data_IF_156873466031
#
_entry.id   IF_156873466031
#
_cell.length_a   1.000
_cell.length_b   1.000
_cell.length_c   1.000
_cell.angle_alpha   90.00
_cell.angle_beta   90.00
_cell.angle_gamma   90.00
#
_symmetry.space_group_name_H-M   'P 1'
#
loop_
_entity.id
_entity.type
_entity.pdbx_description
1 polymer ?
#
# COMPACT_ATOMS: atom_id res chain seq x y z
N UNK A 1 4.90 14.37 -11.44
CA UNK A 1 4.05 15.33 -11.11
C UNK A 1 4.50 16.40 -9.89
N UNK A 2 5.19 17.58 -10.22
CA UNK A 2 5.57 18.91 -9.77
C UNK A 2 4.67 19.89 -10.40
N UNK A 3 3.48 20.15 -9.81
CA UNK A 3 3.18 21.51 -10.45
C UNK A 3 4.02 22.95 -10.05
N UNK A 4 3.96 22.86 -10.92
CA UNK A 4 5.49 24.51 -10.99
C UNK A 4 4.25 25.52 -11.29
N UNK A 5 3.06 24.95 -11.43
CA UNK A 5 2.23 26.18 -11.55
C UNK A 5 1.85 27.35 -10.09
N UNK A 6 1.89 26.58 -9.38
CA UNK A 6 1.81 27.25 -8.13
C UNK A 6 2.77 28.26 -7.63
N UNK A 7 3.50 29.50 -8.12
CA UNK A 7 4.07 30.52 -7.85
C UNK A 7 2.89 31.56 -7.14
N UNK A 8 2.10 31.98 -7.16
CA UNK A 8 1.38 32.70 -6.82
C UNK A 8 0.47 32.20 -5.31
N UNK A 9 1.03 31.45 -5.03
CA UNK A 9 0.43 30.66 -3.83
C UNK A 9 1.20 30.91 -2.25
N UNK A 10 2.04 31.44 -2.47
CA UNK A 10 3.08 32.00 -1.20
C UNK A 10 2.51 33.11 0.09
N UNK A 11 2.00 33.54 -0.66
CA UNK A 11 1.31 34.86 0.08
C UNK A 11 0.42 34.49 0.96
N UNK A 12 -0.53 33.33 0.63
CA UNK A 12 -1.50 32.95 1.44
C UNK A 12 -1.56 31.77 2.18
N UNK A 13 -0.49 30.98 2.16
CA UNK A 13 -0.02 29.97 3.51
C UNK A 13 -0.29 30.42 5.09
N UNK A 14 -1.13 29.76 5.98
CA UNK A 14 -1.55 30.46 7.21
C UNK A 14 0.13 30.49 8.26
N UNK A 15 1.08 29.50 7.84
CA UNK A 15 2.15 29.87 8.42
C UNK A 15 3.30 29.22 7.81
N UNK A 16 3.78 29.86 6.18
CA UNK A 16 5.43 29.49 6.00
C UNK A 16 6.22 29.30 6.71
N UNK A 17 7.06 28.12 6.23
CA UNK A 17 8.18 28.15 7.01
C UNK A 17 9.25 29.38 6.12
N UNK A 18 10.30 29.90 7.01
CA UNK A 18 11.55 30.85 6.66
C UNK A 18 12.32 29.77 6.47
N UNK A 19 12.74 29.68 5.05
CA UNK A 19 13.90 28.94 4.54
C UNK A 19 14.66 29.52 3.33
N UNK A 20 15.84 29.75 3.09
CA UNK A 20 16.50 30.49 1.87
C UNK A 20 16.54 29.31 0.80
N UNK A 21 15.94 28.46 0.79
CA UNK A 21 15.98 27.13 0.22
C UNK A 21 14.70 27.59 -0.95
N UNK A 22 15.05 27.84 -2.20
CA UNK A 22 13.97 27.92 -3.56
C UNK A 22 13.63 26.70 -4.16
N UNK A 23 11.85 26.58 -4.07
CA UNK A 23 11.62 25.46 -5.06
C UNK A 23 12.20 25.12 -6.74
N UNK A 24 12.86 24.07 -6.69
CA UNK A 24 13.23 23.75 -7.70
C UNK A 24 14.79 24.05 -7.94
N UNK A 25 15.36 24.30 -6.91
CA UNK A 25 17.13 25.52 -7.04
C UNK A 25 17.64 23.82 -7.62
N UNK A 26 17.48 22.92 -7.47
CA UNK A 26 18.21 21.52 -7.78
C UNK A 26 17.49 20.44 -8.95
N UNK A 27 16.80 21.18 -9.68
CA UNK A 27 16.10 20.23 -10.69
C UNK A 27 16.91 20.60 -11.73
N UNK A 28 17.24 20.00 -12.81
CA UNK A 28 17.56 20.19 -14.34
C UNK A 28 16.49 19.57 -15.14
N UNK A 29 16.55 20.23 -16.29
CA UNK A 29 15.21 20.16 -17.21
C UNK A 29 15.51 19.07 -18.81
N UNK A 30 16.57 17.89 -18.40
CA UNK A 30 16.67 17.39 -19.93
C UNK A 30 15.24 16.87 -20.13
N UNK A 31 15.10 17.50 -22.18
CA UNK A 31 14.50 16.75 -22.68
C UNK A 31 12.96 17.54 -22.72
N UNK A 32 12.88 18.48 -21.40
CA UNK A 32 11.82 19.04 -21.03
C UNK A 32 11.16 18.81 -19.72
N UNK A 33 11.25 17.93 -19.46
CA UNK A 33 11.14 17.36 -17.93
C UNK A 33 12.29 18.01 -16.60
N UNK A 34 11.22 18.88 -16.13
CA UNK A 34 11.47 19.00 -14.57
C UNK A 34 11.67 17.62 -13.55
N UNK A 35 13.44 17.79 -13.73
CA UNK A 35 13.69 16.80 -12.57
C UNK A 35 14.86 16.84 -11.62
N UNK A 36 14.46 16.73 -10.47
CA UNK A 36 14.65 16.71 -8.90
C UNK A 36 16.57 15.92 -9.63
N UNK A 37 17.67 16.61 -8.98
CA UNK A 37 19.34 16.32 -9.87
C UNK A 37 20.25 15.54 -8.53
N UNK A 38 19.53 15.17 -7.46
CA UNK A 38 20.54 14.33 -7.14
C UNK A 38 19.15 12.74 -7.28
N UNK A 39 18.08 12.81 -6.78
CA UNK A 39 16.79 12.12 -6.45
C UNK A 39 16.68 10.95 -7.49
N UNK A 40 15.85 11.65 -8.60
CA UNK A 40 15.87 11.43 -9.82
C UNK A 40 17.14 9.96 -10.45
N UNK A 41 18.31 10.99 -10.94
CA UNK A 41 19.33 10.15 -11.39
C UNK A 41 20.26 9.31 -10.37
N UNK A 42 20.02 9.18 -8.78
CA UNK A 42 20.66 7.75 -8.20
C UNK A 42 19.82 7.28 -7.88
N UNK A 43 18.47 7.43 -8.06
CA UNK A 43 17.32 6.53 -7.75
C UNK A 43 17.42 5.51 -9.36
N UNK A 44 16.94 6.16 -10.72
CA UNK A 44 17.14 5.62 -11.85
C UNK A 44 18.49 4.30 -12.19
N UNK A 45 19.30 4.98 -12.00
CA UNK A 45 21.01 4.67 -12.02
C UNK A 45 20.38 3.41 -11.22
N UNK A 46 20.02 3.13 -9.62
CA UNK A 46 20.12 2.06 -8.57
C UNK A 46 19.07 1.14 -9.21
N UNK A 47 17.74 1.56 -9.94
CA UNK A 47 16.93 0.73 -10.27
C UNK A 47 17.18 0.25 -11.13
N UNK A 48 17.60 0.57 -12.35
CA UNK A 48 18.90 -0.19 -13.65
C UNK A 48 19.67 -0.66 -13.42
N UNK A 49 20.30 -0.38 -12.18
CA UNK A 49 21.71 -1.39 -12.05
C UNK A 49 21.10 -3.03 -10.97
N UNK A 50 20.18 -2.60 -10.21
CA UNK A 50 19.16 -3.51 -9.40
C UNK A 50 18.82 -4.18 -10.80
N UNK A 51 18.03 -4.37 -11.33
CA UNK A 51 17.57 -4.99 -12.22
C UNK A 51 18.59 -5.85 -13.39
N UNK A 52 19.47 -4.84 -13.56
CA UNK A 52 20.77 -6.10 -14.36
C UNK A 52 21.13 -6.94 -13.43
N UNK A 53 21.44 -6.69 -12.58
CA UNK A 53 22.32 -7.34 -11.76
C UNK A 53 21.59 -8.56 -11.11
N UNK A 54 19.89 -8.52 -10.95
CA UNK A 54 19.40 -9.54 -10.50
C UNK A 54 19.08 -10.47 -11.66
N UNK A 55 19.00 -9.88 -12.99
CA UNK A 55 18.94 -10.56 -14.28
C UNK A 55 19.99 -11.35 -14.29
N UNK A 56 21.22 -11.01 -14.31
CA UNK A 56 22.52 -11.49 -14.62
C UNK A 56 22.65 -12.58 -13.71
N UNK A 57 22.09 -12.43 -12.44
CA UNK A 57 22.77 -13.44 -11.44
C UNK A 57 21.32 -14.25 -10.64
N UNK A 58 20.76 -14.55 -11.46
CA UNK A 58 19.41 -14.85 -11.18
C UNK A 58 19.17 -16.18 -9.71
N UNK A 59 20.14 -17.36 -10.23
CA UNK A 59 19.97 -18.31 -8.94
C UNK A 59 20.71 -17.58 -7.70
N UNK A 60 21.46 -17.07 -7.47
CA UNK A 60 22.18 -15.82 -6.30
C UNK A 60 21.33 -14.84 -5.75
N UNK A 61 20.54 -14.09 -7.05
CA UNK A 61 19.25 -13.42 -5.99
C UNK A 61 17.90 -14.21 -5.54
N UNK A 62 18.06 -15.55 -6.22
CA UNK A 62 16.68 -16.14 -5.69
C UNK A 62 17.05 -16.80 -4.23
N UNK A 63 18.04 -17.12 -4.03
CA UNK A 63 18.92 -17.47 -2.98
C UNK A 63 18.61 -16.43 -2.02
N UNK A 64 19.21 -15.31 -2.12
CA UNK A 64 19.60 -13.99 -1.60
C UNK A 64 17.89 -13.80 -0.80
N UNK A 65 17.16 -13.24 -1.92
CA UNK A 65 16.19 -12.99 -1.63
C UNK A 65 14.94 -13.94 -0.77
N UNK A 66 15.36 -15.04 -1.01
CA UNK A 66 15.33 -16.07 -0.58
C UNK A 66 15.19 -16.30 1.10
N UNK A 67 16.28 -16.13 1.88
CA UNK A 67 16.54 -15.86 2.83
C UNK A 67 16.27 -14.89 3.77
N UNK A 68 16.73 -13.25 2.60
CA UNK A 68 16.35 -11.98 3.43
C UNK A 68 15.06 -11.67 3.48
N UNK A 69 13.90 -12.20 2.93
CA UNK A 69 13.06 -12.13 3.19
C UNK A 69 12.37 -12.44 4.58
N UNK A 70 12.72 -13.88 4.95
CA UNK A 70 12.14 -14.77 6.46
C UNK A 70 12.97 -14.19 7.30
N UNK A 71 14.44 -13.63 7.04
CA UNK A 71 15.16 -13.23 7.93
C UNK A 71 14.43 -11.94 8.55
N UNK A 72 14.15 -11.14 7.93
CA UNK A 72 13.75 -9.53 7.93
C UNK A 72 12.29 -10.16 8.97
N UNK A 73 10.89 -10.68 8.34
CA UNK A 73 9.89 -10.76 8.06
C UNK A 73 9.93 -11.65 9.82
N UNK A 74 10.88 -12.68 10.14
CA UNK A 74 11.11 -13.31 11.53
C UNK A 74 11.76 -12.62 12.65
N UNK A 75 12.64 -11.77 12.06
CA UNK A 75 13.52 -10.33 12.94
C UNK A 75 12.73 -9.39 13.78
N UNK A 76 11.85 -8.82 12.36
CA UNK A 76 11.83 -7.79 12.98
C UNK A 76 9.87 -7.86 12.97
N UNK A 77 9.30 -8.97 12.78
CA UNK A 77 7.87 -9.04 13.22
C UNK A 77 7.60 -7.87 13.83
N UNK A 78 7.91 -8.15 15.54
CA UNK A 78 7.36 -7.02 16.40
C UNK A 78 7.52 -5.61 15.76
N UNK A 79 8.80 -5.15 15.07
CA UNK A 79 8.57 -3.83 14.65
C UNK A 79 7.27 -3.43 13.70
N UNK A 80 7.03 -4.43 12.26
CA UNK A 80 6.36 -4.34 11.85
C UNK A 80 5.17 -4.18 12.58
N UNK A 81 4.41 -5.37 13.48
CA UNK A 81 3.00 -4.97 14.29
C UNK A 81 3.34 -4.00 14.83
N UNK A 82 3.87 -3.55 15.78
CA UNK A 82 4.04 -2.60 16.48
C UNK A 82 3.97 -0.80 16.10
N UNK A 83 4.74 -0.86 14.93
CA UNK A 83 4.61 0.40 13.68
C UNK A 83 3.05 0.51 13.54
N UNK A 84 2.09 -0.80 12.74
CA UNK A 84 1.18 -0.50 12.36
C UNK A 84 0.32 -0.19 13.44
N UNK A 85 -0.06 -0.84 14.97
CA UNK A 85 -0.35 -0.40 15.85
C UNK A 85 -0.21 0.46 16.54
N UNK A 86 1.07 1.80 16.62
CA UNK A 86 1.04 2.90 16.67
C UNK A 86 0.89 4.04 15.33
N UNK A 87 0.37 3.71 14.50
CA UNK A 87 0.22 4.47 13.68
C UNK A 87 -1.88 4.64 14.05
N UNK A 88 -2.19 2.82 13.93
CA UNK A 88 -3.75 3.19 14.13
C UNK A 88 -3.97 3.88 15.51
N UNK A 89 -2.74 3.63 16.65
CA UNK A 89 -3.25 4.63 18.30
C UNK A 89 -3.33 6.13 17.53
N UNK A 90 -2.21 6.72 16.90
CA UNK A 90 -1.82 8.24 16.55
C UNK A 90 -3.11 8.03 15.91
N UNK A 91 -3.42 7.63 14.47
CA UNK A 91 -5.08 7.97 14.06
C UNK A 91 -6.10 8.54 15.01
N UNK A 92 -6.36 7.39 16.11
CA UNK A 92 -7.75 7.41 17.01
C UNK A 92 -7.22 8.86 18.21
N UNK A 93 -5.78 8.95 18.41
CA UNK A 93 -5.19 10.17 19.40
C UNK A 93 -5.32 11.24 18.34
N UNK A 94 -5.58 11.58 17.19
CA UNK A 94 -6.02 12.52 16.64
C UNK A 94 -7.36 13.24 16.39
N UNK A 95 -8.22 11.95 16.39
CA UNK A 95 -9.50 12.23 15.99
C UNK A 95 -10.23 12.77 17.68
N UNK A 96 -9.58 11.84 18.60
CA UNK A 96 -10.06 12.76 19.79
C UNK A 96 -10.13 13.33 20.87
N UNK A 97 -8.56 14.53 19.93
CA UNK A 97 -8.10 15.22 20.66
C UNK A 97 -8.49 16.91 19.97
N UNK A 98 -7.99 18.03 20.37
CA UNK A 98 -8.28 19.76 19.77
C UNK A 98 -7.43 19.16 18.26
N UNK A 99 -6.64 18.19 18.44
CA UNK A 99 -5.38 18.43 16.54
C UNK A 99 -6.62 17.49 15.74
N UNK A 100 -7.59 16.57 16.23
CA UNK A 100 -8.29 16.65 15.13
C UNK A 100 -9.13 18.12 14.31
N UNK A 101 -9.13 18.80 14.97
CA UNK A 101 -10.04 20.14 14.63
C UNK A 101 -9.00 20.55 13.80
N UNK A 102 -7.92 20.70 13.63
CA UNK A 102 -7.17 21.85 12.66
C UNK A 102 -7.27 21.18 11.36
N UNK A 103 -7.47 22.28 10.43
CA UNK A 103 -8.18 22.23 8.84
C UNK A 103 -6.81 22.27 8.43
N UNK A 104 -6.90 21.32 7.27
CA UNK A 104 -5.30 21.02 6.29
C UNK A 104 -5.75 22.52 5.33
N UNK A 105 -4.68 23.72 5.36
CA UNK A 105 -5.06 24.61 4.28
C UNK A 105 -5.19 26.29 4.92
N UNK A 106 -5.51 25.59 5.94
CA UNK A 106 -5.87 27.08 6.73
C UNK A 106 -7.30 27.18 7.66
N UNK A 107 -6.91 27.81 8.85
CA UNK A 107 -8.62 28.05 9.42
C UNK A 107 -9.95 28.27 9.18
N UNK A 108 -10.07 28.93 7.68
CA UNK A 108 -10.65 29.64 6.55
C UNK A 108 -11.06 27.98 5.20
N UNK A 109 -10.33 27.26 5.55
CA UNK A 109 -10.34 26.14 4.41
C UNK A 109 -11.64 25.52 4.30
N UNK A 110 -12.18 25.27 3.23
CA UNK A 110 -13.39 24.63 2.73
C UNK A 110 -13.17 23.74 1.67
N UNK A 111 -13.69 22.16 1.47
CA UNK A 111 -13.02 21.07 0.93
C UNK A 111 -13.57 22.06 -0.75
N UNK A 112 -12.34 21.16 -1.61
CA UNK A 112 -12.58 21.67 -2.62
C UNK A 112 -13.62 20.61 -3.30
N UNK A 113 -13.69 19.33 -2.73
CA UNK A 113 -14.30 18.35 -3.12
C UNK A 113 -15.68 17.85 -2.34
N UNK A 114 -16.93 17.59 -2.97
CA UNK A 114 -18.10 17.33 -1.50
C UNK A 114 -17.78 15.84 -1.29
N UNK A 115 -18.27 15.54 -0.22
CA UNK A 115 -17.65 14.08 0.43
C UNK A 115 -17.97 13.35 0.06
N UNK A 116 -19.20 12.78 -0.97
CA UNK A 116 -19.45 11.70 -1.67
C UNK A 116 -18.32 11.52 -2.82
N UNK A 117 -17.92 12.83 -3.90
CA UNK A 117 -16.62 13.00 -4.20
C UNK A 117 -15.31 12.68 -4.37
N UNK A 118 -15.00 13.20 -2.32
CA UNK A 118 -13.77 12.69 -1.96
C UNK A 118 -13.65 11.46 -1.91
N UNK A 119 -14.71 10.91 -1.44
CA UNK A 119 -14.80 9.01 -0.71
C UNK A 119 -15.05 8.13 -2.60
N UNK A 120 -15.66 8.70 -2.91
CA UNK A 120 -15.46 8.03 -4.40
C UNK A 120 -13.91 8.05 -5.15
N UNK A 121 -13.01 9.05 -4.95
CA UNK A 121 -11.38 8.92 -5.60
C UNK A 121 -10.69 8.07 -4.32
N UNK A 122 -11.28 8.19 -3.13
CA UNK A 122 -10.35 7.30 -2.35
C UNK A 122 -10.73 5.64 -2.50
N UNK A 123 -11.75 5.25 -2.70
CA UNK A 123 -11.95 4.14 -3.33
C UNK A 123 -11.31 3.70 -4.97
N UNK A 124 -11.79 4.43 -5.57
CA UNK A 124 -11.05 4.49 -6.85
C UNK A 124 -9.46 4.19 -6.56
N UNK A 125 -8.69 4.91 -6.08
CA UNK A 125 -7.13 4.67 -6.13
C UNK A 125 -6.72 3.82 -4.76
N UNK A 126 -7.42 3.65 -3.91
CA UNK A 126 -7.20 2.56 -2.99
C UNK A 126 -7.64 1.11 -3.44
N UNK A 127 -8.70 0.82 -4.25
CA UNK A 127 -8.77 -0.38 -4.89
C UNK A 127 -7.50 -0.81 -5.89
N UNK A 128 -6.42 -1.67 -5.54
CA UNK A 128 -5.75 -2.06 -6.27
C UNK A 128 -5.73 -3.99 -6.37
N UNK A 129 -5.28 -4.17 -7.48
CA UNK A 129 -4.76 -5.86 -7.89
C UNK A 129 -4.95 -7.15 -6.66
N UNK A 130 -4.01 -5.83 -5.28
CA UNK A 130 -3.99 -6.34 -4.15
C UNK A 130 -5.89 -7.26 -3.98
N UNK A 131 -6.48 -6.32 -4.30
CA UNK A 131 -8.07 -6.87 -3.66
C UNK A 131 -8.05 -7.77 -5.08
N UNK A 132 -8.05 -7.98 -5.43
CA UNK A 132 -8.50 -8.98 -7.15
C UNK A 132 -7.87 -10.83 -6.57
N UNK A 133 -6.76 -10.44 -6.37
CA UNK A 133 -5.47 -11.49 -6.08
C UNK A 133 -6.00 -12.01 -4.59
N UNK A 134 -5.93 -11.18 -3.38
CA UNK A 134 -5.99 -11.62 -2.44
C UNK A 134 -7.44 -11.71 -1.61
N UNK A 135 -8.40 -11.29 -1.99
CA UNK A 135 -9.69 -10.89 -1.98
C UNK A 135 -10.49 -12.42 -1.72
N UNK A 136 -10.26 -13.30 -2.69
CA UNK A 136 -10.44 -14.39 -2.44
C UNK A 136 -9.32 -15.55 -2.03
N UNK A 137 -8.22 -15.47 -2.16
CA UNK A 137 -7.09 -16.37 -2.17
C UNK A 137 -6.72 -16.29 -0.65
N UNK A 138 -6.44 -15.33 0.33
CA UNK A 138 -6.37 -15.17 1.61
C UNK A 138 -7.35 -15.81 2.44
N UNK A 139 -8.47 -15.06 2.24
CA UNK A 139 -10.01 -16.04 3.57
C UNK A 139 -9.71 -17.06 3.31
N UNK A 140 -9.70 -17.84 1.91
CA UNK A 140 -9.56 -19.13 1.66
C UNK A 140 -8.16 -19.87 2.34
N UNK A 141 -7.10 -19.66 2.09
CA UNK A 141 -6.42 -20.17 2.88
C UNK A 141 -6.58 -19.69 4.45
N UNK A 142 -7.02 -18.84 4.90
CA UNK A 142 -6.85 -18.51 6.87
C UNK A 142 -8.30 -19.67 6.82
N UNK A 143 -9.01 -19.82 5.99
CA UNK A 143 -11.06 -21.12 6.73
C UNK A 143 -9.80 -22.23 7.00
N UNK A 144 -9.22 -22.68 5.57
CA UNK A 144 -8.45 -24.05 5.30
C UNK A 144 -7.76 -24.72 6.47
N UNK A 145 -6.66 -23.58 6.64
CA UNK A 145 -5.21 -23.40 7.69
C UNK A 145 -6.24 -23.57 9.43
N UNK A 146 -7.41 -22.51 9.42
CA UNK A 146 -8.23 -22.57 10.94
C UNK A 146 -8.72 -23.76 10.60
N UNK A 147 -9.48 -24.39 10.37
CA UNK A 147 -10.16 -25.69 10.29
C UNK A 147 -9.52 -26.95 10.42
N UNK A 148 -7.86 -26.77 10.11
CA UNK A 148 -7.42 -28.06 9.80
C UNK A 148 -6.68 -28.06 11.22
N UNK A 149 -7.16 -26.99 12.18
CA UNK A 149 -6.69 -26.79 13.92
C UNK A 149 -5.33 -25.95 13.66
N UNK A 150 -4.38 -26.64 14.62
CA UNK A 150 -3.17 -26.15 14.95
C UNK A 150 -2.30 -27.53 14.94
N UNK A 151 -1.04 -27.02 14.13
CA UNK A 151 -0.12 -28.40 14.34
C UNK A 151 1.80 -27.95 14.81
N UNK A 152 1.75 -28.41 15.64
CA UNK A 152 3.42 -28.21 16.00
C UNK A 152 4.59 -29.60 16.23
N UNK A 153 5.74 -28.76 15.85
CA UNK A 153 6.99 -29.69 16.03
C UNK A 153 8.09 -29.17 16.59
N UNK A 154 8.64 -30.42 17.44
CA UNK A 154 9.28 -29.63 18.49
C UNK A 154 9.52 -28.34 19.00
N UNK A 155 8.29 -28.18 19.74
CA UNK A 155 7.27 -27.39 20.68
C UNK A 155 7.20 -26.07 20.10
N UNK A 156 7.38 -26.06 18.41
CA UNK A 156 7.18 -24.62 17.71
C UNK A 156 5.56 -25.06 16.79
N UNK A 157 4.63 -23.70 16.81
CA UNK A 157 3.45 -24.67 15.64
C UNK A 157 4.36 -24.69 14.10
N UNK A 158 3.75 -25.56 13.70
CA UNK A 158 4.01 -25.66 12.12
C UNK A 158 3.06 -25.10 10.81
N UNK A 159 2.02 -24.72 11.42
CA UNK A 159 0.38 -24.30 10.39
C UNK A 159 0.39 -23.29 10.22
N UNK A 160 -0.28 -22.68 9.08
CA UNK A 160 -0.59 -21.36 9.30
C UNK A 160 -1.81 -20.84 9.57
N UNK A 161 -2.41 -21.30 10.55
CA UNK A 161 -3.79 -20.66 11.17
C UNK A 161 -3.47 -19.54 11.98
N UNK A 162 -4.30 -18.49 11.87
CA UNK A 162 -4.44 -17.31 12.70
C UNK A 162 -4.64 -17.56 13.98
N UNK A 163 -3.77 -17.18 15.37
CA UNK A 163 -4.67 -17.16 16.38
C UNK A 163 -4.31 -18.36 16.98
N UNK A 164 -5.46 -19.26 17.78
CA UNK A 164 -5.88 -20.61 18.16
C UNK A 164 -6.31 -21.94 17.32
N UNK A 165 -6.31 -20.87 15.83
CA UNK A 165 -7.22 -21.81 15.16
C UNK A 165 -8.76 -21.85 15.41
N UNK A 166 -9.18 -22.80 14.55
CA UNK A 166 -10.33 -23.49 15.00
C UNK A 166 -11.15 -24.73 14.38
N UNK A 167 -10.15 -25.54 14.82
CA UNK A 167 -9.98 -27.22 14.32
C UNK A 167 -11.58 -28.17 14.29
N UNK A 168 -11.92 -28.47 13.41
CA UNK A 168 -13.18 -28.54 12.89
C UNK A 168 -14.39 -27.75 13.29
N UNK A 169 -14.57 -26.80 13.36
CA UNK A 169 -15.51 -25.39 13.37
C UNK A 169 -15.45 -25.06 11.77
N UNK A 170 -16.31 -25.05 11.29
CA UNK A 170 -16.24 -24.38 9.76
C UNK A 170 -16.94 -23.06 10.23
N UNK A 171 -17.90 -22.80 11.09
CA UNK A 171 -18.28 -21.41 11.41
C UNK A 171 -17.21 -20.60 12.21
N UNK A 172 -16.79 -21.19 13.21
CA UNK A 172 -15.71 -20.13 13.81
C UNK A 172 -14.08 -19.86 12.65
N UNK A 173 -13.79 -21.52 11.87
CA UNK A 173 -12.81 -21.10 10.82
C UNK A 173 -13.22 -20.11 9.90
N UNK A 174 -14.42 -19.82 9.52
CA UNK A 174 -14.73 -18.84 8.64
C UNK A 174 -14.64 -17.48 9.03
N UNK A 175 -15.49 -17.35 10.58
CA UNK A 175 -15.58 -15.88 10.76
C UNK A 175 -13.81 -15.54 11.61
N UNK A 176 -13.11 -16.43 12.03
CA UNK A 176 -11.28 -16.04 12.03
C UNK A 176 -10.90 -15.51 10.91
N UNK A 177 -11.01 -16.53 10.10
CA UNK A 177 -10.09 -16.32 8.74
C UNK A 177 -10.50 -15.16 7.69
N UNK A 178 -11.94 -14.82 7.84
CA UNK A 178 -12.04 -13.41 7.44
C UNK A 178 -11.66 -12.11 8.45
N UNK A 179 -11.72 -12.65 9.97
CA UNK A 179 -11.46 -11.60 10.76
C UNK A 179 -10.04 -10.87 10.56
N UNK A 180 -8.84 -12.84 9.81
CA UNK A 180 -7.39 -12.00 9.77
C UNK A 180 -7.42 -11.46 8.62
N UNK A 181 -8.34 -11.68 7.33
CA UNK A 181 -7.80 -10.86 6.32
C UNK A 181 -8.42 -9.81 6.61
N UNK A 182 -9.65 -9.56 7.14
CA UNK A 182 -9.98 -7.54 7.63
C UNK A 182 -8.78 -7.06 8.38
N UNK A 183 -8.30 -7.27 9.13
CA UNK A 183 -7.08 -7.09 10.31
C UNK A 183 -5.99 -6.38 8.78
N UNK A 184 -5.99 -7.22 8.22
CA UNK A 184 -4.66 -7.20 7.09
C UNK A 184 -4.96 -5.93 5.50
N UNK A 185 -6.29 -5.57 5.69
CA UNK A 185 -6.69 -4.98 4.64
C UNK A 185 -7.52 -3.65 5.25
N UNK A 186 -8.25 -3.83 6.11
CA UNK A 186 -9.16 -2.47 6.91
C UNK A 186 -7.77 -1.38 7.68
N UNK A 187 -8.47 -1.43 9.17
CA UNK A 187 -7.62 -0.71 9.91
C UNK A 187 -6.53 -0.16 9.88
N UNK A 188 -5.38 -0.67 10.34
CA UNK A 188 -4.19 -1.16 10.57
C UNK A 188 -3.16 -0.40 8.81
N UNK A 189 -3.57 -0.89 7.39
CA UNK A 189 -3.09 -0.76 5.96
C UNK A 189 -3.18 1.20 6.17
N UNK A 190 -5.09 1.57 6.38
CA UNK A 190 -5.37 2.72 5.99
C UNK A 190 -4.98 3.93 6.62
N UNK A 191 -4.39 3.46 8.49
CA UNK A 191 -4.35 4.24 9.18
C UNK A 191 -2.41 4.61 8.61
N UNK A 192 -1.44 3.88 8.27
CA UNK A 192 -0.08 3.82 7.69
C UNK A 192 -0.48 4.89 7.06
N UNK A 193 -1.21 4.84 5.61
CA UNK A 193 -1.40 5.82 4.34
C UNK A 193 -2.07 7.14 5.33
N UNK A 194 -3.14 7.28 6.19
CA UNK A 194 -3.30 8.22 6.79
C UNK A 194 -2.43 9.40 7.58
N UNK A 195 -1.22 8.48 7.99
CA UNK A 195 -0.52 9.01 8.74
C UNK A 195 0.66 10.15 7.60
N UNK A 196 0.98 8.65 6.69
CA UNK A 196 2.04 9.88 5.33
C UNK A 196 1.54 10.96 4.74
N UNK A 197 -0.26 10.53 4.34
CA UNK A 197 -1.02 11.47 4.09
C UNK A 197 -1.16 12.49 4.40
N UNK A 198 -1.49 12.80 6.20
CA UNK A 198 -1.70 14.05 6.76
C UNK A 198 -0.14 14.25 7.08
N UNK A 199 1.10 13.94 7.07
CA UNK A 199 2.37 14.46 7.25
C UNK A 199 2.37 15.90 5.95
N UNK A 200 2.37 14.87 4.73
CA UNK A 200 2.10 15.57 3.64
C UNK A 200 1.41 16.67 3.40
N UNK A 201 0.17 16.16 3.68
CA UNK A 201 -0.85 17.67 3.54
C UNK A 201 -0.97 18.98 4.50
N UNK A 202 -0.29 18.42 5.58
CA UNK A 202 -0.04 19.61 6.51
C UNK A 202 1.29 20.37 6.04
N UNK A 203 2.02 19.45 6.18
CA UNK A 203 3.73 20.24 5.68
C UNK A 203 3.27 20.65 3.99
N UNK A 204 2.27 20.83 3.46
CA UNK A 204 2.41 21.73 1.99
C UNK A 204 1.59 22.57 2.27
N UNK A 205 0.09 22.54 2.57
CA UNK A 205 -1.34 23.08 2.56
C UNK A 205 -0.56 24.03 4.04
N UNK A 206 -0.58 23.80 5.07
CA UNK A 206 -0.58 24.51 6.26
C UNK A 206 0.90 25.33 5.73
N UNK A 207 2.15 24.85 5.90
CA UNK A 207 3.53 25.23 6.02
C UNK A 207 4.04 25.48 4.76
N UNK A 208 3.21 25.50 3.66
CA UNK A 208 3.92 25.61 2.48
C UNK A 208 5.33 25.24 1.64
N UNK A 209 5.59 24.16 2.15
CA UNK A 209 6.62 23.08 1.94
C UNK A 209 6.20 22.74 0.54
N UNK A 210 7.27 21.76 -0.44
CA UNK A 210 6.86 21.31 -1.10
C UNK A 210 6.33 19.82 -0.95
N UNK A 211 5.78 19.76 -1.70
CA UNK A 211 4.32 18.03 -1.53
C UNK A 211 5.53 17.26 -1.91
N UNK A 212 6.46 16.76 -1.29
CA UNK A 212 7.70 15.85 -1.02
C UNK A 212 7.76 15.23 0.42
N UNK A 213 8.38 14.08 0.46
CA UNK A 213 8.41 13.37 1.87
C UNK A 213 9.53 14.20 3.14
N UNK A 214 10.20 14.57 2.00
CA UNK A 214 11.35 15.18 2.81
C UNK A 214 10.67 16.08 3.88
N UNK A 215 9.89 16.90 3.22
CA UNK A 215 9.11 18.14 4.02
C UNK A 215 8.53 17.60 5.14
N UNK A 216 8.14 16.36 5.22
CA UNK A 216 7.60 15.95 6.82
C UNK A 216 8.63 16.02 7.61
N UNK A 217 9.67 16.22 7.59
CA UNK A 217 11.01 15.59 8.13
C UNK A 217 11.44 17.06 8.69
N UNK A 218 11.02 18.10 8.01
CA UNK A 218 11.64 19.50 8.62
C UNK A 218 11.29 19.61 10.02
N UNK A 219 10.25 19.55 10.62
CA UNK A 219 10.47 19.94 12.33
C UNK A 219 11.66 19.28 12.89
N UNK A 220 12.23 18.32 11.84
CA UNK A 220 13.32 17.45 13.00
C UNK A 220 14.57 17.68 12.18
N UNK A 221 14.66 17.87 11.50
CA UNK A 221 16.07 18.23 10.50
C UNK A 221 16.42 19.35 10.16
N UNK A 222 15.45 20.16 10.35
CA UNK A 222 15.20 21.98 9.47
C UNK A 222 16.02 22.31 8.42
N UNK A 223 16.53 22.61 7.89
CA UNK A 223 17.12 22.80 6.54
C UNK A 223 17.77 21.86 5.94
N UNK A 224 18.62 20.74 7.18
CA UNK A 224 18.56 19.75 6.78
C UNK A 224 17.90 19.25 5.46
N UNK A 225 16.71 19.17 5.54
CA UNK A 225 15.79 18.52 4.15
C UNK A 225 16.42 18.89 3.06
N UNK A 226 17.06 19.81 2.75
CA UNK A 226 17.08 20.66 0.95
C UNK A 226 18.54 20.11 1.32
N UNK A 227 19.45 19.50 1.90
CA UNK A 227 20.72 18.68 1.21
C UNK A 227 20.88 17.09 1.31
N UNK A 228 21.42 16.09 1.68
CA UNK A 228 21.84 14.98 1.26
C UNK A 228 21.03 14.03 2.26
N UNK A 229 20.52 14.70 4.12
CA UNK A 229 19.55 13.85 4.61
C UNK A 229 17.88 14.27 3.94
N UNK A 230 17.51 14.71 3.26
CA UNK A 230 16.64 14.56 2.46
C UNK A 230 16.48 13.87 0.94
N UNK A 231 17.38 14.55 0.87
CA UNK A 231 17.69 12.94 -0.40
C UNK A 231 17.56 11.73 0.06
N UNK A 232 18.28 11.66 1.08
CA UNK A 232 18.32 10.05 1.47
C UNK A 232 16.37 9.15 1.55
N UNK A 233 15.59 10.63 2.57
CA UNK A 233 14.48 10.34 2.61
C UNK A 233 13.60 9.93 1.03
N UNK A 234 13.95 11.35 0.13
CA UNK A 234 13.41 11.04 -1.26
C UNK A 234 13.83 9.80 -2.12
N UNK A 235 14.97 9.44 -1.80
CA UNK A 235 15.41 8.32 -2.74
C UNK A 235 14.47 6.86 -2.00
N UNK A 236 15.09 6.89 -0.72
CA UNK A 236 14.16 5.76 0.03
C UNK A 236 12.55 5.88 -0.51
N UNK A 237 11.88 6.77 -0.61
CA UNK A 237 10.34 6.83 -0.74
C UNK A 237 10.07 6.52 -2.26
N UNK A 238 11.08 6.44 -3.42
CA UNK A 238 11.03 6.16 -4.46
C UNK A 238 11.13 4.89 -4.53
N UNK A 239 11.54 4.09 -3.96
CA UNK A 239 12.84 3.01 -3.90
C UNK A 239 11.38 1.73 -3.72
N UNK A 240 11.09 2.48 -2.15
CA UNK A 240 9.64 2.17 -1.60
C UNK A 240 8.00 1.98 -2.35
N UNK A 241 7.92 3.04 -3.30
CA UNK A 241 7.04 3.14 -4.56
C UNK A 241 6.90 2.06 -5.27
N UNK A 242 8.31 2.04 -6.42
CA UNK A 242 8.71 1.12 -7.17
C UNK A 242 8.42 -0.12 -7.00
N UNK A 243 9.08 -0.67 -5.71
CA UNK A 243 9.03 -2.26 -5.00
C UNK A 243 7.59 -2.70 -5.14
N UNK A 244 7.03 -1.58 -4.20
CA UNK A 244 5.41 -2.22 -3.99
C UNK A 244 4.76 -2.06 -5.52
N UNK A 245 4.99 -0.94 -6.01
CA UNK A 245 3.90 -1.18 -7.07
C UNK A 245 4.52 -2.44 -8.45
N UNK A 246 6.17 -2.97 -8.38
CA UNK A 246 6.45 -3.87 -8.98
C UNK A 246 5.47 -5.39 -8.50
N UNK A 247 5.54 -5.34 -7.19
CA UNK A 247 5.20 -6.61 -6.36
C UNK A 247 3.22 -6.67 -6.90
N UNK A 248 2.70 -5.54 -6.37
CA UNK A 248 1.34 -5.26 -7.05
C UNK A 248 1.09 -5.96 -9.15
N UNK A 249 2.06 -5.47 -9.56
CA UNK A 249 1.82 -6.00 -11.17
C UNK A 249 2.09 -7.20 -11.54
N UNK A 250 3.12 -7.81 -10.39
CA UNK A 250 3.67 -8.95 -10.92
C UNK A 250 2.02 -10.17 -10.86
N UNK A 251 1.52 -10.05 -9.23
CA UNK A 251 0.44 -10.73 -9.02
C UNK A 251 -0.59 -10.46 -9.69
N UNK A 252 -0.74 -9.35 -10.43
CA UNK A 252 -1.85 -8.93 -11.17
C UNK A 252 -1.47 -9.40 -12.72
N UNK A 253 -0.16 -9.58 -12.99
CA UNK A 253 -0.09 -10.87 -14.27
C UNK A 253 -0.07 -11.87 -14.22
N UNK A 254 0.27 -12.82 -12.78
CA UNK A 254 0.11 -13.59 -12.16
C UNK A 254 -1.51 -14.07 -12.11
N UNK A 255 -2.17 -13.87 -11.96
CA UNK A 255 -4.04 -13.74 -11.98
C UNK A 255 -4.39 -13.69 -13.41
N UNK A 256 -3.74 -12.70 -14.38
CA UNK A 256 -4.68 -12.47 -15.41
C UNK A 256 -3.82 -13.43 -16.25
N UNK A 257 -3.12 -14.01 -16.28
CA UNK A 257 -2.31 -15.14 -17.04
C UNK A 257 -2.60 -16.81 -16.48
N UNK A 258 -3.15 -16.91 -15.35
CA UNK A 258 -3.70 -18.34 -14.88
C UNK A 258 -5.31 -17.77 -15.34
N UNK A 259 -6.07 -16.90 -15.60
CA UNK A 259 -7.27 -16.85 -16.19
C UNK A 259 -7.08 -17.15 -17.75
N UNK A 260 -6.44 -16.44 -18.36
CA UNK A 260 -6.06 -16.37 -20.09
C UNK A 260 -5.50 -17.78 -20.01
N UNK A 261 -4.90 -18.30 -19.59
CA UNK A 261 -4.46 -19.68 -19.42
C UNK A 261 -6.26 -21.25 -19.53
N UNK A 262 -6.47 -20.81 -18.38
CA UNK A 262 -8.07 -21.73 -17.95
C UNK A 262 -8.61 -21.34 -18.88
N UNK A 263 -9.15 -20.23 -19.65
CA UNK A 263 -9.75 -20.33 -20.34
C UNK A 263 -9.57 -20.76 -22.19
N UNK A 264 -8.28 -20.23 -22.35
CA UNK A 264 -7.69 -20.01 -24.07
C UNK A 264 -6.41 -20.86 -24.08
N UNK A 265 -5.74 -21.58 -22.91
CA UNK A 265 -4.46 -22.44 -22.97
C UNK A 265 -2.82 -21.54 -23.15
N UNK A 266 -3.58 -20.14 -23.38
CA UNK A 266 -2.28 -19.38 -23.65
C UNK A 266 -0.72 -19.82 -22.83
N UNK A 267 -1.37 -20.38 -21.57
CA UNK A 267 0.59 -20.75 -20.74
C UNK A 267 0.52 -19.55 -19.55
N UNK A 268 1.36 -20.11 -18.23
CA UNK A 268 1.62 -19.21 -17.16
C UNK A 268 3.00 -18.83 -17.67
N UNK A 269 4.28 -19.21 -18.65
CA UNK A 269 5.45 -19.16 -18.12
C UNK A 269 6.02 -17.93 -18.20
N UNK A 270 7.34 -17.80 -18.20
CA UNK A 270 8.24 -16.30 -18.01
C UNK A 270 7.99 -15.61 -19.12
N UNK A 271 8.32 -16.38 -20.46
CA UNK A 271 7.94 -15.04 -21.84
C UNK A 271 6.50 -14.45 -21.64
N UNK A 272 5.30 -15.73 -21.33
CA UNK A 272 4.21 -14.78 -21.46
C UNK A 272 3.48 -13.83 -20.42
N UNK A 273 4.27 -13.85 -19.12
CA UNK A 273 5.10 -12.88 -18.55
C UNK A 273 5.13 -11.58 -18.87
N UNK A 274 6.43 -11.16 -19.26
CA UNK A 274 7.28 -10.60 -20.01
C UNK A 274 6.10 -10.03 -21.30
N UNK A 275 5.19 -10.47 -22.11
CA UNK A 275 4.48 -10.45 -22.81
C UNK A 275 3.75 -9.64 -22.64
N UNK A 276 2.77 -10.18 -21.31
CA UNK A 276 1.40 -9.41 -20.76
C UNK A 276 2.35 -7.47 -20.15
N UNK A 277 2.63 -7.68 -19.50
CA UNK A 277 3.48 -7.28 -19.09
C UNK A 277 3.56 -5.96 -19.66
N UNK A 278 4.55 -6.60 -21.15
CA UNK A 278 4.94 -5.07 -22.02
C UNK A 278 3.68 -4.44 -22.24
N UNK A 279 2.22 -5.73 -22.67
CA UNK A 279 1.25 -4.91 -23.05
C UNK A 279 0.87 -4.09 -22.09
N UNK A 280 0.56 -4.70 -21.01
CA UNK A 280 -0.23 -3.43 -19.80
C UNK A 280 0.35 -2.01 -19.95
N UNK A 281 1.84 -2.07 -19.60
CA UNK A 281 3.21 -1.15 -19.68
C UNK A 281 2.90 -0.10 -20.73
N UNK A 282 2.48 -0.58 -22.30
CA UNK A 282 2.33 0.60 -23.48
C UNK A 282 0.95 0.98 -23.11
N UNK A 283 -0.05 0.36 -22.93
CA UNK A 283 -0.95 0.79 -22.35
C UNK A 283 -1.13 1.99 -21.53
N UNK A 284 -0.41 1.62 -20.24
CA UNK A 284 -0.66 2.75 -19.49
C UNK A 284 0.42 3.63 -20.15
N UNK A 285 1.16 3.47 -20.66
CA UNK A 285 2.08 4.76 -20.99
C UNK A 285 1.45 5.58 -22.02
N UNK A 286 0.48 4.81 -23.12
CA UNK A 286 -0.43 5.96 -23.79
C UNK A 286 -1.35 6.48 -23.18
N UNK A 287 -1.83 5.78 -21.46
CA UNK A 287 -2.57 6.63 -20.93
C UNK A 287 -2.32 8.39 -20.12
N UNK A 288 -0.84 7.75 -19.87
CA UNK A 288 -0.26 8.66 -19.01
C UNK A 288 0.02 9.95 -20.35
N UNK A 289 0.62 9.44 -21.50
CA UNK A 289 0.68 10.38 -22.49
C UNK A 289 -0.57 11.31 -22.63
N UNK A 290 -2.15 11.24 -23.13
CA UNK A 290 -3.29 11.19 -23.06
C UNK A 290 -3.61 12.08 -21.91
N UNK A 291 -2.74 12.24 -20.96
CA UNK A 291 -3.06 13.26 -19.64
C UNK A 291 -3.74 12.51 -18.78
N UNK A 292 -4.19 13.08 -17.75
CA UNK A 292 -5.22 13.07 -16.74
C UNK A 292 -6.83 12.90 -16.98
N UNK A 293 -7.54 13.90 -17.68
CA UNK A 293 -8.63 14.09 -18.12
C UNK A 293 -8.93 12.88 -19.13
N UNK A 294 -7.53 12.62 -20.51
CA UNK A 294 -8.46 11.97 -21.56
C UNK A 294 -7.92 10.52 -21.25
N UNK A 295 -7.04 10.19 -20.60
CA UNK A 295 -6.80 8.48 -19.89
C UNK A 295 -6.66 8.07 -19.10
N UNK A 296 -5.98 8.66 -17.69
CA UNK A 296 -6.36 8.13 -16.26
C UNK A 296 -7.58 8.02 -15.76
N UNK A 297 -8.45 9.31 -16.11
CA UNK A 297 -9.62 8.99 -15.84
C UNK A 297 -10.52 8.11 -16.19
N UNK A 298 -10.45 8.02 -17.65
CA UNK A 298 -11.62 7.19 -18.28
C UNK A 298 -11.22 6.01 -17.80
N UNK A 299 -9.71 5.63 -17.63
CA UNK A 299 -9.44 4.04 -17.42
C UNK A 299 -9.88 3.18 -15.90
N UNK A 300 -9.88 4.91 -15.10
CA UNK A 300 -10.46 4.35 -13.67
C UNK A 300 -11.90 4.29 -13.54
N UNK A 301 -13.08 5.09 -14.20
CA UNK A 301 -14.13 4.76 -14.41
C UNK A 301 -14.73 3.89 -14.76
N UNK A 302 -13.96 3.34 -16.35
CA UNK A 302 -13.82 1.87 -16.71
C UNK A 302 -14.04 1.02 -15.40
N UNK A 303 -12.72 0.83 -14.54
CA UNK A 303 -12.09 -0.28 -13.95
C UNK A 303 -13.70 -0.49 -12.45
N UNK A 304 -13.64 0.87 -11.97
CA UNK A 304 -14.72 1.30 -10.62
C UNK A 304 -15.80 0.81 -11.28
N UNK A 305 -16.54 0.86 -12.31
CA UNK A 305 -17.44 0.48 -13.21
C UNK A 305 -18.03 -1.48 -13.43
N UNK A 306 -16.50 -1.77 -13.95
CA UNK A 306 -16.32 -3.79 -13.95
C UNK A 306 -16.49 -4.10 -12.83
N UNK A 307 -15.48 -3.31 -11.59
CA UNK A 307 -15.78 -3.89 -10.05
C UNK A 307 -16.49 -4.24 -9.17
N UNK A 308 -17.78 -2.54 -9.53
CA UNK A 308 -18.95 -2.87 -9.11
C UNK A 308 -19.70 -3.90 -10.28
N UNK A 309 -19.98 -4.05 -11.42
CA UNK A 309 -20.98 -4.72 -11.79
C UNK A 309 -19.98 -6.30 -11.21
N UNK A 310 -19.22 -6.67 -10.78
CA UNK A 310 -18.76 -8.14 -10.77
C UNK A 310 -18.80 -8.52 -8.83
N UNK A 311 -19.09 -7.39 -8.59
CA UNK A 311 -19.66 -7.48 -6.94
C UNK A 311 -21.05 -7.67 -6.98
N UNK A 312 -21.51 -7.33 -7.54
CA UNK A 312 -23.18 -7.08 -7.67
C UNK A 312 -23.40 -8.65 -8.69
N UNK A 313 -22.67 -9.32 -9.71
CA UNK A 313 -22.73 -10.42 -9.85
C UNK A 313 -22.78 -11.62 -8.78
N UNK A 314 -21.56 -11.02 -8.07
CA UNK A 314 -21.17 -12.41 -6.68
C UNK A 314 -22.37 -12.10 -5.95
N UNK A 315 -22.92 -10.82 -5.76
CA UNK A 315 -24.03 -11.14 -4.59
C UNK A 315 -25.11 -11.55 -5.21
N UNK A 316 -25.78 -11.31 -6.59
CA UNK A 316 -26.91 -11.62 -7.34
C UNK A 316 -26.44 -13.39 -7.56
N UNK A 317 -25.49 -14.30 -7.80
CA UNK A 317 -25.90 -15.52 -8.46
C UNK A 317 -24.62 -16.15 -7.36
N UNK A 318 -23.84 -15.66 -6.72
CA UNK A 318 -23.35 -16.54 -5.34
C UNK A 318 -24.34 -16.50 -4.20
N UNK A 319 -24.16 -17.26 -2.96
CA UNK A 319 -25.34 -17.43 -2.06
C UNK A 319 -25.18 -16.45 -1.27
N UNK A 320 -26.44 -15.57 -1.99
CA UNK A 320 -26.73 -14.23 -1.45
C UNK A 320 -26.24 -14.00 0.57
N UNK A 321 -27.60 -15.08 0.86
CA UNK A 321 -27.63 -14.82 2.71
C UNK A 321 -26.38 -15.28 3.21
N UNK A 322 -25.42 -16.32 2.73
CA UNK A 322 -24.38 -16.37 3.29
C UNK A 322 -22.99 -15.85 3.03
N UNK A 323 -22.94 -14.80 2.21
CA UNK A 323 -22.33 -13.88 1.79
C UNK A 323 -22.14 -12.82 3.13
N UNK A 324 -23.47 -12.23 3.25
CA UNK A 324 -24.13 -11.18 4.25
C UNK A 324 -23.74 -11.54 5.44
N UNK A 325 -24.09 -13.27 5.81
CA UNK A 325 -23.62 -13.60 7.18
C UNK A 325 -21.74 -13.87 6.99
N UNK A 326 -21.52 -13.93 6.15
CA UNK A 326 -20.11 -13.83 6.59
C UNK A 326 -19.60 -12.52 6.84
N UNK A 327 -19.94 -11.69 6.23
CA UNK A 327 -19.76 -10.27 6.48
C UNK A 327 -19.65 -9.51 7.78
N UNK A 328 -21.10 -10.01 8.55
CA UNK A 328 -21.53 -9.86 9.52
C UNK A 328 -20.61 -10.67 10.90
N UNK A 329 -21.02 -11.88 9.86
CA UNK A 329 -19.99 -13.23 11.40
C UNK A 329 -18.41 -12.44 11.12
N UNK A 330 -17.72 -12.40 10.03
CA UNK A 330 -15.94 -11.64 10.01
C UNK A 330 -15.60 -10.53 10.41
N UNK A 331 -16.96 -9.59 10.14
CA UNK A 331 -16.96 -8.28 10.94
C UNK A 331 -16.88 -8.31 12.42
N UNK A 332 -17.92 -8.88 12.70
CA UNK A 332 -18.01 -9.07 14.75
C UNK A 332 -16.46 -9.76 14.60
N UNK A 333 -16.03 -11.01 13.98
CA UNK A 333 -14.92 -11.80 14.83
C UNK A 333 -13.76 -10.52 14.64
N UNK A 334 -13.37 -9.80 13.25
CA UNK A 334 -12.70 -8.84 13.58
C UNK A 334 -12.28 -7.75 14.61
N UNK A 335 -13.54 -7.68 14.98
CA UNK A 335 -13.76 -6.49 16.24
C UNK A 335 -13.36 -7.27 17.81
N UNK A 336 -13.71 -8.19 17.91
CA UNK A 336 -13.34 -9.34 19.02
C UNK A 336 -11.75 -9.87 18.80
N UNK A 337 -11.19 -10.13 17.79
CA UNK A 337 -9.72 -10.23 17.50
C UNK A 337 -8.39 -9.30 16.98
N UNK A 338 -9.23 -7.92 16.93
CA UNK A 338 -8.34 -7.15 16.88
C UNK A 338 -7.32 -7.03 17.73
N UNK A 339 -7.47 -7.03 19.20
CA UNK A 339 -6.22 -7.02 19.86
C UNK A 339 -6.03 -8.26 19.64
N UNK A 340 -5.90 -9.37 19.78
CA UNK A 340 -5.13 -10.90 19.37
C UNK A 340 -4.17 -10.96 18.01
N UNK A 341 -5.11 -10.53 17.15
CA UNK A 341 -4.15 -10.01 15.90
C UNK A 341 -3.33 -9.15 15.82
N UNK A 342 -3.43 -7.98 16.75
CA UNK A 342 -2.65 -7.31 16.72
C UNK A 342 -1.06 -6.71 17.20
N UNK A 343 -1.13 -8.37 18.22
CA UNK A 343 -0.13 -8.30 19.61
C UNK A 343 0.94 -8.46 19.02
N UNK A 344 1.93 -7.62 19.16
CA UNK A 344 3.44 -7.82 18.59
C UNK A 344 4.35 -9.17 19.27
N UNK A 345 4.21 -9.40 20.36
CA UNK A 345 5.16 -10.52 21.27
C UNK A 345 4.08 -11.42 21.31
N UNK A 346 4.48 -12.31 21.87
CA UNK A 346 4.31 -13.96 22.34
C UNK A 346 3.15 -14.52 21.63
N UNK A 347 3.02 -14.31 20.47
CA UNK A 347 2.41 -14.90 19.58
C UNK A 347 2.71 -16.73 19.09
N UNK A 348 1.79 -17.31 19.38
CA UNK A 348 2.34 -18.87 18.74
C UNK A 348 2.15 -19.12 17.48
N UNK A 349 1.33 -18.29 16.84
CA UNK A 349 0.89 -18.44 15.69
C UNK A 349 2.14 -17.92 14.31
N UNK A 350 4.09 -17.92 14.53
CA UNK A 350 4.41 -17.19 14.00
C UNK A 350 4.52 -17.50 12.40
N UNK A 351 4.62 -18.42 11.94
CA UNK A 351 4.21 -18.89 10.36
C UNK A 351 3.36 -17.68 9.76
N UNK A 352 1.84 -17.42 10.52
CA UNK A 352 0.94 -16.00 10.43
C UNK A 352 1.46 -15.03 10.51
N UNK A 353 1.91 -14.71 11.84
CA UNK A 353 2.61 -13.32 11.82
C UNK A 353 3.42 -13.07 11.06
N UNK A 354 4.18 -14.23 10.96
CA UNK A 354 5.89 -13.54 10.01
C UNK A 354 5.62 -13.42 8.20
N UNK A 355 4.93 -14.65 8.21
CA UNK A 355 4.97 -14.71 6.81
C UNK A 355 3.47 -13.92 6.20
N UNK A 356 2.57 -13.76 6.66
CA UNK A 356 1.14 -13.40 6.25
C UNK A 356 1.56 -11.53 6.71
N UNK A 357 1.51 -11.36 8.17
CA UNK A 357 0.96 -9.95 8.79
C UNK A 357 2.59 -8.79 8.82
N UNK A 358 3.31 -9.26 8.92
CA UNK A 358 4.44 -8.56 9.21
C UNK A 358 4.94 -8.46 7.19
N UNK A 359 4.53 -9.35 6.38
CA UNK A 359 4.54 -9.31 4.95
C UNK A 359 3.76 -8.04 4.08
N UNK A 360 2.72 -8.19 5.20
CA UNK A 360 1.25 -6.86 4.81
C UNK A 360 1.70 -5.69 5.47
N UNK A 361 2.15 -5.53 6.40
CA UNK A 361 2.76 -4.42 7.13
C UNK A 361 4.02 -4.06 5.76
N UNK A 362 5.20 -4.51 5.80
CA UNK A 362 6.38 -4.20 4.90
C UNK A 362 5.73 -3.54 3.65
N UNK A 363 4.68 -4.75 2.84
CA UNK A 363 3.76 -3.93 1.81
C UNK A 363 2.94 -2.64 1.81
N UNK A 364 2.60 -2.09 2.37
CA UNK A 364 1.59 -1.29 3.08
C UNK A 364 2.76 -0.32 3.47
N UNK A 365 3.30 -0.64 3.99
CA UNK A 365 4.86 0.48 4.31
C UNK A 365 5.18 0.82 3.51
N UNK A 366 5.80 0.36 2.66
CA UNK A 366 6.42 0.86 0.89
C UNK A 366 5.37 1.21 0.17
N UNK A 367 4.31 1.00 0.24
CA UNK A 367 3.11 1.58 -0.86
C UNK A 367 3.14 3.20 -0.07
N UNK A 368 3.17 3.31 0.89
CA UNK A 368 2.28 4.52 1.85
C UNK A 368 2.83 5.85 1.49
N UNK A 369 4.14 6.50 0.71
CA UNK A 369 4.76 7.33 -0.12
C UNK A 369 3.87 8.02 -1.39
N UNK A 370 3.51 6.52 -1.86
CA UNK A 370 2.16 7.04 -3.45
C UNK A 370 0.87 7.29 -2.73
N UNK A 371 0.34 6.32 -1.92
CA UNK A 371 -0.93 6.18 -1.56
C UNK A 371 -1.24 7.74 -0.56
N UNK A 372 -0.04 8.18 0.46
CA UNK A 372 0.17 9.38 0.95
C UNK A 372 0.12 10.94 0.10
N UNK A 373 0.59 10.80 -1.20
CA UNK A 373 0.46 11.39 -1.98
C UNK A 373 -0.56 11.64 -2.77
N UNK A 374 -1.29 11.22 -2.92
CA UNK A 374 -2.68 10.95 -3.45
C UNK A 374 -3.73 11.54 -2.03
#
# INVERSE_FOLDING_TARGET
MTDTTRTDGAEDVPHPVDTDYEIGQHNINPFGLDLHNPVFVISGLSIVAFVIITLMFQEGATEFFGWLRPFLTSTFDWFFLSAANVFVLFCFMLMVTPMGKIRLGGQDATPDYSYMGWFAMLFAAGMGIGLMFFGVSEPMSHFASSLGGTAAEAGARTDWAPLGAAAGDPVAARNLGMAATIFHWALHPWAIYAVVALALAFFTFNRGLPLTLRSAFYPILGDRVWGWWGHIIDITAVFATLFGLATSLGFGTEQALAGLNYLFGWGTGNVAKVVLIGLITTLALISVVRGLDGGVKVLSEINIGLAALLLLFIIAVGPTATIFETILGGGAAYVTNLIPLSMPFGREDANFSQGWTAFYWAWWISWSPFVGMF
#
